data_IF_276376104969
#
_entry.id   IF_276376104969
#
_cell.length_a   1.000
_cell.length_b   1.000
_cell.length_c   1.000
_cell.angle_alpha   90.00
_cell.angle_beta   90.00
_cell.angle_gamma   90.00
#
_symmetry.space_group_name_H-M   'P 1'
#
loop_
_entity.id
_entity.type
_entity.pdbx_description
1 polymer ?
#
# COMPACT_ATOMS: atom_id res chain seq x y z
N UNK A 1 8.42 -33.64 -13.49
CA UNK A 1 8.75 -32.46 -13.99
C UNK A 1 9.30 -31.11 -13.05
N UNK A 2 10.23 -30.20 -13.60
CA UNK A 2 10.42 -29.70 -12.31
C UNK A 2 9.28 -28.29 -12.09
N UNK A 3 8.74 -28.31 -11.64
CA UNK A 3 7.71 -27.26 -10.99
C UNK A 3 8.27 -26.06 -11.35
N UNK A 4 7.39 -25.13 -12.18
CA UNK A 4 7.39 -23.99 -11.91
C UNK A 4 7.37 -23.19 -11.22
N UNK A 5 8.31 -22.39 -10.47
CA UNK A 5 8.52 -22.03 -9.37
C UNK A 5 7.35 -20.83 -8.80
N UNK A 6 6.41 -20.88 -9.05
CA UNK A 6 5.24 -20.03 -9.31
C UNK A 6 4.56 -20.33 -8.15
N UNK A 7 4.22 -20.98 -7.35
CA UNK A 7 3.15 -21.31 -6.34
C UNK A 7 3.31 -21.05 -5.07
N UNK A 8 2.40 -20.27 -4.42
CA UNK A 8 2.22 -20.62 -3.16
C UNK A 8 1.34 -21.72 -2.11
N UNK A 9 2.05 -21.72 -0.92
CA UNK A 9 1.05 -23.29 0.05
C UNK A 9 0.51 -22.28 1.02
N UNK A 10 -0.95 -21.75 0.67
CA UNK A 10 -1.67 -21.36 1.55
C UNK A 10 -2.14 -22.24 2.56
N UNK A 11 -2.01 -23.69 2.46
CA UNK A 11 -2.61 -25.10 4.04
C UNK A 11 -2.97 -25.80 3.20
N UNK A 12 -3.73 -26.08 3.83
CA UNK A 12 -4.07 -27.90 3.85
C UNK A 12 -5.34 -27.94 3.61
N UNK A 13 -6.33 -28.85 2.82
CA UNK A 13 -7.79 -28.92 2.92
C UNK A 13 -7.77 -30.36 4.28
N UNK A 14 -8.93 -29.65 4.92
CA UNK A 14 -9.35 -31.01 5.37
C UNK A 14 -10.23 -32.31 4.82
N UNK A 15 -9.73 -33.49 4.88
CA UNK A 15 -10.55 -34.34 4.60
C UNK A 15 -11.79 -34.46 5.46
N UNK A 16 -12.51 -35.44 4.47
CA UNK A 16 -14.36 -35.79 5.01
C UNK A 16 -14.34 -36.41 6.28
N UNK A 17 -12.95 -36.97 6.68
CA UNK A 17 -12.69 -37.56 7.89
C UNK A 17 -11.98 -36.55 9.03
N UNK A 18 -12.17 -35.59 8.94
CA UNK A 18 -11.23 -34.60 9.51
C UNK A 18 -9.62 -34.46 9.82
N UNK A 19 -9.29 -35.54 9.19
CA UNK A 19 -7.83 -35.53 8.72
C UNK A 19 -7.14 -34.07 8.07
N UNK A 20 -5.84 -34.02 8.08
CA UNK A 20 -5.19 -33.50 7.45
C UNK A 20 -4.26 -33.86 5.68
N UNK A 21 -5.68 -33.18 4.86
CA UNK A 21 -5.50 -33.69 3.72
C UNK A 21 -4.21 -33.06 2.74
N UNK A 22 -4.37 -33.32 1.44
CA UNK A 22 -3.01 -32.30 0.79
C UNK A 22 -2.66 -30.83 0.62
N UNK A 23 -1.64 -30.38 0.61
CA UNK A 23 -1.21 -28.46 0.13
C UNK A 23 -1.90 -28.51 -0.66
N UNK A 24 -2.93 -27.28 0.06
CA UNK A 24 -3.71 -26.44 -1.29
C UNK A 24 -2.37 -25.23 -1.45
N UNK A 25 -2.45 -25.16 -3.13
CA UNK A 25 -1.66 -24.11 -3.59
C UNK A 25 -2.10 -22.75 -4.55
N UNK A 26 -1.90 -22.14 -4.58
CA UNK A 26 -2.13 -20.66 -5.41
C UNK A 26 -1.35 -20.76 -6.53
N UNK A 27 -1.56 -20.79 -8.04
CA UNK A 27 -0.30 -20.10 -8.53
C UNK A 27 -0.77 -18.97 -8.48
N UNK A 28 0.93 -18.06 -9.19
CA UNK A 28 1.32 -16.29 -9.05
C UNK A 28 1.71 -16.47 -10.34
N UNK A 29 1.57 -17.49 -11.37
CA UNK A 29 1.93 -17.11 -12.58
C UNK A 29 0.60 -16.71 -13.54
N UNK A 30 -0.55 -16.30 -12.95
CA UNK A 30 -1.26 -15.31 -13.63
C UNK A 30 -2.04 -14.45 -12.50
N UNK A 31 -2.96 -13.31 -13.30
CA UNK A 31 -3.49 -12.56 -12.42
C UNK A 31 -4.58 -13.29 -11.41
N UNK A 32 -4.85 -13.07 -10.14
CA UNK A 32 -5.83 -13.80 -9.43
C UNK A 32 -6.38 -12.10 -8.41
N UNK A 33 -7.44 -12.63 -8.56
CA UNK A 33 -8.52 -11.28 -7.62
C UNK A 33 -8.85 -12.31 -6.65
N UNK A 34 -8.59 -12.01 -5.06
CA UNK A 34 -8.61 -13.22 -4.02
C UNK A 34 -9.79 -12.46 -2.51
N UNK A 35 -10.80 -12.55 -2.24
CA UNK A 35 -11.43 -12.46 -1.37
C UNK A 35 -10.97 -12.95 -0.50
N UNK A 36 -10.77 -12.68 0.70
CA UNK A 36 -10.37 -13.37 2.21
C UNK A 36 -11.54 -12.65 2.69
N UNK A 37 -12.89 -13.24 3.32
CA UNK A 37 -14.23 -13.01 4.17
C UNK A 37 -14.10 -13.91 5.43
N UNK A 38 -14.42 -12.88 6.84
CA UNK A 38 -15.02 -13.72 7.56
C UNK A 38 -15.23 -13.26 8.76
N UNK A 39 -15.68 -13.64 10.06
CA UNK A 39 -15.99 -13.06 10.95
C UNK A 39 -14.74 -12.41 11.92
N UNK A 40 -14.55 -11.73 12.59
CA UNK A 40 -13.78 -11.25 13.51
C UNK A 40 -13.28 -12.22 14.14
N UNK A 41 -11.70 -12.08 13.95
CA UNK A 41 -11.24 -13.18 14.70
C UNK A 41 -10.60 -14.58 14.04
N UNK A 42 -11.37 -14.58 13.07
CA UNK A 42 -11.60 -16.25 12.40
C UNK A 42 -10.46 -16.25 10.81
N UNK A 43 -9.17 -15.61 11.43
CA UNK A 43 -7.71 -15.25 10.83
C UNK A 43 -7.78 -14.77 9.46
N UNK A 44 -8.23 -13.94 9.03
CA UNK A 44 -8.41 -13.19 7.89
C UNK A 44 -6.90 -12.45 7.73
N UNK A 45 -6.41 -11.28 8.43
CA UNK A 45 -5.05 -10.98 8.45
C UNK A 45 -4.18 -12.27 8.39
N UNK A 46 -3.81 -13.30 9.62
CA UNK A 46 -3.39 -14.42 9.53
C UNK A 46 -3.22 -15.12 7.66
N UNK A 47 -4.44 -15.32 7.23
CA UNK A 47 -4.17 -15.67 5.76
C UNK A 47 -3.30 -14.92 4.88
N UNK A 48 -3.69 -13.61 5.08
CA UNK A 48 -2.90 -12.46 4.35
C UNK A 48 -1.17 -12.71 4.52
N UNK A 49 -0.87 -12.84 6.12
CA UNK A 49 0.73 -13.21 6.71
C UNK A 49 0.72 -14.34 5.91
N UNK A 50 0.25 -15.64 5.86
CA UNK A 50 0.58 -16.70 4.74
C UNK A 50 0.70 -16.46 3.12
N UNK A 51 0.30 -14.97 2.53
CA UNK A 51 0.44 -14.98 1.11
C UNK A 51 1.96 -14.09 1.38
N UNK A 52 2.17 -13.53 2.24
CA UNK A 52 3.24 -12.39 2.71
C UNK A 52 4.69 -13.56 2.46
N UNK A 53 4.64 -14.15 3.16
CA UNK A 53 5.81 -15.33 3.89
C UNK A 53 5.87 -16.39 2.44
N UNK A 54 4.74 -16.81 2.37
CA UNK A 54 4.68 -17.92 0.75
C UNK A 54 5.27 -16.73 -0.51
N UNK A 55 5.60 -15.44 -0.60
CA UNK A 55 6.24 -14.41 -1.70
C UNK A 55 7.32 -14.64 -1.45
N UNK A 56 7.53 -13.97 -0.27
CA UNK A 56 8.87 -14.20 0.26
C UNK A 56 9.74 -15.29 0.31
N UNK A 57 9.30 -15.96 0.58
CA UNK A 57 10.16 -17.66 0.35
C UNK A 57 10.11 -18.25 -1.18
N UNK A 58 9.60 -17.38 -2.19
CA UNK A 58 9.94 -17.78 -3.44
C UNK A 58 11.03 -17.34 -3.53
N UNK A 59 11.65 -18.52 -4.74
CA UNK A 59 13.20 -18.62 -5.48
C UNK A 59 13.41 -17.60 -5.72
N UNK A 60 14.27 -16.50 -5.76
CA UNK A 60 14.74 -15.53 -5.68
C UNK A 60 14.05 -15.15 -7.66
N UNK A 61 14.61 -16.05 -8.71
CA UNK A 61 14.48 -15.92 -9.79
C UNK A 61 12.69 -15.33 -9.91
N UNK A 62 12.24 -15.96 -9.68
CA UNK A 62 10.38 -15.71 -9.29
C UNK A 62 9.96 -14.26 -8.77
N UNK A 63 10.42 -14.11 -7.44
CA UNK A 63 10.39 -13.05 -6.65
C UNK A 63 10.69 -11.56 -7.24
N UNK A 64 12.30 -11.94 -8.14
CA UNK A 64 12.27 -10.41 -8.92
C UNK A 64 11.69 -10.06 -9.76
N UNK A 65 10.58 -10.78 -10.57
CA UNK A 65 9.49 -10.75 -11.35
C UNK A 65 8.12 -10.02 -10.74
N UNK A 66 8.47 -10.01 -9.24
CA UNK A 66 6.77 -9.55 -8.30
C UNK A 66 7.65 -8.27 -7.93
N UNK A 67 5.90 -7.71 -7.63
CA UNK A 67 6.32 -6.39 -6.64
C UNK A 67 5.00 -6.23 -5.95
N UNK A 68 5.36 -6.34 -4.91
CA UNK A 68 4.23 -6.64 -3.47
C UNK A 68 3.83 -5.53 -2.87
N UNK A 69 2.76 -4.47 -2.46
CA UNK A 69 2.52 -3.72 -1.68
C UNK A 69 1.74 -4.22 -0.77
N UNK A 70 1.48 -4.16 0.69
CA UNK A 70 0.67 -4.56 1.39
C UNK A 70 0.30 -3.12 2.08
N UNK A 71 -1.02 -2.82 1.62
CA UNK A 71 -1.69 -1.80 2.44
C UNK A 71 -2.33 -2.22 4.24
N UNK A 72 -1.37 -2.03 4.86
CA UNK A 72 -1.45 -2.60 6.48
C UNK A 72 -2.41 -1.45 7.36
N UNK A 73 -3.29 -1.41 7.55
CA UNK A 73 -4.24 -0.56 7.95
C UNK A 73 -3.97 -0.67 9.76
N UNK A 74 -3.37 -1.74 10.46
CA UNK A 74 -3.41 -2.33 11.57
C UNK A 74 -2.35 -2.30 12.40
N UNK A 75 -0.76 -2.23 11.46
CA UNK A 75 0.21 -2.30 11.61
C UNK A 75 0.79 -3.64 12.48
N UNK A 76 0.05 -4.95 11.69
CA UNK A 76 0.63 -5.68 11.98
C UNK A 76 1.64 -6.58 11.70
N UNK A 77 1.75 -6.60 10.24
CA UNK A 77 2.61 -6.86 9.52
C UNK A 77 3.95 -6.98 9.32
N UNK A 78 4.62 -5.64 10.28
CA UNK A 78 5.74 -5.20 10.53
C UNK A 78 6.64 -6.35 11.09
N UNK A 79 5.88 -7.11 12.15
CA UNK A 79 6.25 -8.12 12.69
C UNK A 79 7.02 -9.19 12.32
N UNK A 80 6.19 -9.31 10.97
CA UNK A 80 7.03 -10.96 10.06
C UNK A 80 8.42 -10.49 9.79
N UNK A 81 9.10 -9.51 9.64
CA UNK A 81 10.84 -9.53 10.19
C UNK A 81 11.29 -10.17 10.76
N UNK A 82 10.45 -10.97 12.13
CA UNK A 82 10.87 -11.80 13.55
C UNK A 82 10.52 -12.70 13.08
N UNK A 83 11.73 -13.94 13.59
CA UNK A 83 11.10 -15.49 13.52
C UNK A 83 10.47 -15.34 14.72
N UNK A 84 9.02 -16.05 14.47
CA UNK A 84 8.26 -16.80 15.56
C UNK A 84 9.06 -17.53 16.63
N UNK A 85 10.14 -17.38 17.58
CA UNK A 85 10.31 -18.56 18.54
C UNK A 85 9.51 -18.62 19.15
N UNK A 86 8.23 -18.08 19.49
CA UNK A 86 7.08 -18.62 20.84
C UNK A 86 6.59 -19.35 20.36
N UNK A 87 5.98 -19.95 19.54
CA UNK A 87 5.50 -20.79 18.58
C UNK A 87 6.01 -21.71 17.95
N UNK A 88 7.44 -21.99 18.42
CA UNK A 88 8.57 -22.86 17.32
C UNK A 88 8.32 -24.46 17.61
N UNK A 89 7.63 -24.98 18.59
CA UNK A 89 6.51 -26.25 18.76
C UNK A 89 5.85 -26.08 17.86
N UNK A 90 4.74 -25.37 17.28
CA UNK A 90 3.86 -25.39 16.47
C UNK A 90 4.16 -25.01 15.04
N UNK A 91 4.73 -24.63 14.75
CA UNK A 91 5.49 -24.31 13.63
C UNK A 91 5.96 -25.84 13.34
N UNK A 92 7.45 -26.48 14.41
CA UNK A 92 8.03 -27.96 13.98
C UNK A 92 6.68 -28.72 13.65
N UNK A 93 5.63 -28.57 14.64
CA UNK A 93 4.36 -29.91 14.08
C UNK A 93 3.50 -29.77 13.21
N UNK A 94 4.19 -28.80 11.82
CA UNK A 94 3.69 -28.60 10.70
C UNK A 94 5.03 -28.67 10.06
N UNK A 95 5.66 -28.86 10.36
CA UNK A 95 7.02 -28.81 9.40
C UNK A 95 7.53 -27.58 8.91
N UNK A 96 7.54 -26.23 9.60
CA UNK A 96 8.08 -25.16 9.31
C UNK A 96 8.93 -25.02 10.78
N UNK A 97 9.82 -23.97 10.42
CA UNK A 97 10.62 -23.49 11.13
C UNK A 97 10.47 -21.71 11.37
N UNK A 98 10.45 -21.20 12.82
CA UNK A 98 10.58 -19.97 12.96
C UNK A 98 11.45 -19.10 11.91
N UNK A 99 11.10 -18.03 11.12
CA UNK A 99 11.66 -17.66 9.97
C UNK A 99 10.81 -15.84 10.00
N UNK A 100 12.06 -15.05 10.01
CA UNK A 100 11.90 -13.38 9.71
C UNK A 100 12.15 -13.32 8.35
N UNK A 101 11.28 -12.42 7.76
CA UNK A 101 11.03 -11.80 6.21
C UNK A 101 11.72 -10.64 6.20
N UNK A 102 12.48 -10.24 5.04
CA UNK A 102 13.02 -8.74 4.58
C UNK A 102 11.54 -8.78 3.89
N UNK A 103 10.87 -7.30 4.28
CA UNK A 103 10.06 -6.37 3.92
C UNK A 103 10.28 -5.13 4.54
N UNK A 104 10.04 -4.73 3.51
CA UNK A 104 10.02 -2.89 3.61
C UNK A 104 9.32 -2.35 3.94
N UNK A 105 9.27 -1.47 5.37
CA UNK A 105 8.18 -0.90 5.93
C UNK A 105 8.31 0.47 5.76
N UNK A 106 7.14 0.87 4.79
CA UNK A 106 6.89 2.17 4.28
C UNK A 106 5.71 3.02 5.15
N UNK A 107 6.49 3.83 6.27
CA UNK A 107 5.46 4.66 6.40
C UNK A 107 5.46 6.15 6.10
N UNK A 108 4.31 6.75 6.03
CA UNK A 108 4.16 8.29 5.52
C UNK A 108 5.20 9.36 6.19
N UNK A 109 5.86 10.29 5.85
CA UNK A 109 7.40 10.96 6.08
C UNK A 109 6.62 11.82 7.55
N UNK A 110 5.60 11.87 7.97
CA UNK A 110 5.29 12.73 8.98
C UNK A 110 4.92 11.53 10.08
N UNK A 111 5.04 10.24 10.18
CA UNK A 111 4.91 9.34 11.12
C UNK A 111 5.94 8.61 11.33
N UNK A 112 7.44 8.59 10.72
CA UNK A 112 8.55 8.15 10.79
C UNK A 112 9.11 8.07 12.28
N UNK A 113 8.88 9.43 12.95
CA UNK A 113 9.34 10.04 13.91
C UNK A 113 8.93 9.08 15.27
N UNK A 114 7.53 8.86 15.15
CA UNK A 114 6.54 7.94 15.98
C UNK A 114 6.80 6.42 15.78
N UNK A 115 7.44 5.82 14.68
CA UNK A 115 7.67 4.51 14.59
C UNK A 115 8.80 4.44 15.35
N UNK A 116 10.08 5.12 14.79
CA UNK A 116 11.14 5.09 15.74
C UNK A 116 11.65 5.24 17.37
N UNK A 117 10.08 5.98 17.91
CA UNK A 117 9.36 6.51 19.05
C UNK A 117 9.40 5.27 19.71
N UNK A 118 8.48 4.21 19.11
CA UNK A 118 8.02 3.06 19.86
C UNK A 118 9.45 1.52 18.93
N UNK A 119 10.28 2.14 19.16
CA UNK A 119 11.52 0.88 18.47
C UNK A 119 11.24 0.53 16.86
N UNK A 120 10.38 0.80 16.32
CA UNK A 120 10.49 0.29 15.32
C UNK A 120 11.57 0.97 13.80
N UNK A 121 11.68 -0.31 13.06
CA UNK A 121 12.68 0.79 11.63
C UNK A 121 11.51 0.76 10.72
N UNK A 122 11.28 2.20 9.99
CA UNK A 122 10.59 2.03 8.96
C UNK A 122 10.86 3.33 8.28
N UNK A 123 10.84 3.02 6.63
CA UNK A 123 11.55 3.94 5.71
C UNK A 123 10.40 4.88 5.39
N UNK A 124 10.79 6.12 5.05
CA UNK A 124 9.40 7.20 5.04
C UNK A 124 9.22 7.07 3.73
N UNK A 125 8.46 7.21 3.31
CA UNK A 125 7.76 7.62 1.59
C UNK A 125 6.68 9.14 1.72
N UNK A 126 6.52 9.59 0.82
CA UNK A 126 6.05 10.87 0.31
C UNK A 126 5.75 10.67 -1.72
N UNK A 127 4.10 10.90 -1.77
CA UNK A 127 4.22 10.78 -3.45
C UNK A 127 3.99 12.23 -3.50
N UNK A 128 4.86 12.49 -4.94
CA UNK A 128 5.21 13.77 -5.32
C UNK A 128 3.47 14.15 -5.62
N UNK A 129 2.92 15.43 -5.53
CA UNK A 129 1.63 16.10 -5.69
C UNK A 129 1.93 16.30 -7.32
N UNK A 130 2.48 16.29 -7.75
CA UNK A 130 2.32 16.30 -9.76
C UNK A 130 2.26 15.23 -9.82
N UNK A 131 2.70 13.83 -9.56
CA UNK A 131 2.10 12.39 -9.92
C UNK A 131 0.50 12.61 -9.75
N UNK A 132 -0.72 13.08 -9.49
CA UNK A 132 -1.47 12.93 -9.48
C UNK A 132 -2.37 14.06 -10.19
N UNK A 133 -3.00 13.43 -11.41
CA UNK A 133 -3.75 14.00 -12.11
C UNK A 133 -4.93 14.71 -11.29
N UNK A 134 -5.75 15.73 -12.07
CA UNK A 134 -6.59 16.65 -11.87
C UNK A 134 -7.97 15.54 -11.52
N UNK A 135 -7.92 14.47 -12.58
CA UNK A 135 -8.86 13.00 -12.08
C UNK A 135 -8.02 12.51 -10.86
N UNK A 136 -7.59 12.28 -10.27
CA UNK A 136 -6.85 11.61 -9.09
C UNK A 136 -7.53 12.54 -7.92
N UNK A 137 -7.24 14.23 -7.99
CA UNK A 137 -7.76 14.55 -6.98
C UNK A 137 -9.54 14.76 -7.06
N UNK A 138 -9.78 14.98 -7.91
CA UNK A 138 -11.16 14.84 -7.83
C UNK A 138 -11.77 13.82 -7.17
N UNK A 139 -11.08 12.43 -7.92
CA UNK A 139 -11.89 10.94 -7.18
C UNK A 139 -11.18 10.99 -5.83
N UNK A 140 -10.30 11.42 -5.18
CA UNK A 140 -9.58 11.35 -3.72
C UNK A 140 -11.18 12.47 -3.22
N UNK A 141 -11.53 12.94 -3.61
CA UNK A 141 -12.30 14.20 -2.85
C UNK A 141 -13.66 13.75 -2.82
N UNK A 142 -14.21 12.61 -4.04
CA UNK A 142 -15.46 12.46 -3.95
C UNK A 142 -15.88 13.65 -4.97
N UNK A 143 -15.02 13.97 -5.70
CA UNK A 143 -15.63 15.20 -6.34
C UNK A 143 -16.01 14.41 -7.89
N UNK A 144 -16.91 15.60 -8.84
CA UNK A 144 -16.81 15.06 -10.11
C UNK A 144 -16.24 16.31 -10.83
N UNK A 145 -15.56 16.02 -12.23
CA UNK A 145 -14.89 16.74 -12.55
C UNK A 145 -15.31 18.13 -13.24
N UNK A 146 -16.70 18.19 -13.54
CA UNK A 146 -17.98 18.66 -13.89
C UNK A 146 -18.51 19.64 -13.01
N UNK A 147 -18.10 19.35 -11.69
CA UNK A 147 -19.19 20.08 -10.98
C UNK A 147 -18.12 21.20 -10.50
N UNK A 148 -18.49 22.16 -10.21
CA UNK A 148 -17.73 23.60 -10.00
C UNK A 148 -16.76 23.99 -9.14
N UNK A 149 -16.57 22.71 -8.20
CA UNK A 149 -15.48 22.24 -7.37
C UNK A 149 -14.52 21.22 -8.12
N UNK A 150 -15.25 20.49 -8.86
CA UNK A 150 -14.10 19.79 -9.96
C UNK A 150 -13.68 20.41 -10.64
N UNK A 151 -14.09 21.46 -11.60
CA UNK A 151 -13.86 22.09 -12.59
C UNK A 151 -12.55 23.05 -12.10
N UNK A 152 -12.43 23.69 -10.71
CA UNK A 152 -11.46 24.81 -10.33
C UNK A 152 -10.35 23.85 -9.93
N UNK A 153 -10.58 22.67 -9.09
CA UNK A 153 -9.44 21.72 -9.12
C UNK A 153 -8.90 21.37 -10.42
N UNK A 154 -9.73 20.35 -11.45
CA UNK A 154 -8.97 20.44 -12.41
C UNK A 154 -8.30 21.75 -13.14
N UNK A 155 -8.60 23.07 -13.30
CA UNK A 155 -7.71 24.01 -13.62
C UNK A 155 -6.83 24.38 -13.00
N UNK A 156 -6.94 24.14 -11.58
CA UNK A 156 -5.32 24.60 -10.89
C UNK A 156 -4.11 23.56 -10.84
N UNK A 157 -4.92 21.91 -11.06
CA UNK A 157 -3.96 21.30 -11.38
C UNK A 157 -3.23 20.82 -12.71
N UNK A 158 -4.10 21.30 -13.77
CA UNK A 158 -3.12 21.63 -15.14
C UNK A 158 -2.82 22.50 -15.14
N UNK A 159 -2.70 23.64 -14.58
CA UNK A 159 -1.92 24.93 -14.61
C UNK A 159 -0.59 24.99 -13.95
N UNK A 160 -0.70 24.42 -12.79
CA UNK A 160 -0.05 23.69 -12.20
C UNK A 160 1.48 22.73 -13.22
N UNK A 161 0.63 21.80 -13.72
CA UNK A 161 1.54 20.63 -14.57
C UNK A 161 2.02 20.93 -15.49
N UNK A 162 1.61 22.64 -15.96
CA UNK A 162 1.77 22.99 -17.69
C UNK A 162 3.24 24.01 -17.08
N UNK A 163 3.26 24.61 -16.06
CA UNK A 163 4.09 25.26 -15.52
C UNK A 163 5.22 24.75 -15.00
N UNK A 164 5.16 23.66 -14.08
CA UNK A 164 6.15 23.21 -13.29
C UNK A 164 5.98 21.43 -13.28
N UNK A 165 6.88 20.78 -12.88
CA UNK A 165 7.79 19.34 -12.96
C UNK A 165 7.36 18.93 -11.38
N UNK A 166 7.15 19.96 -10.63
CA UNK A 166 7.39 19.38 -9.36
C UNK A 166 6.45 20.75 -8.83
N UNK A 167 5.71 20.73 -7.95
CA UNK A 167 4.73 21.72 -6.74
C UNK A 167 4.40 21.24 -5.39
N UNK A 168 3.80 22.33 -4.47
CA UNK A 168 3.47 21.41 -3.40
C UNK A 168 1.75 21.66 -3.34
N UNK A 169 1.09 21.25 -2.11
CA UNK A 169 -0.28 21.60 -2.02
C UNK A 169 -0.52 23.00 -2.14
N UNK A 170 0.44 23.07 -0.41
CA UNK A 170 0.80 24.94 -0.65
C UNK A 170 0.69 26.03 -1.95
N UNK A 171 1.38 25.55 -2.77
CA UNK A 171 1.44 26.07 -3.94
C UNK A 171 0.20 25.89 -5.03
N UNK A 172 -0.77 24.53 -4.89
CA UNK A 172 -1.91 24.10 -5.49
C UNK A 172 -2.98 25.87 -4.43
N UNK A 173 -2.89 25.44 -3.46
CA UNK A 173 -3.74 26.56 -2.30
C UNK A 173 -3.23 27.68 -3.16
N UNK A 174 -2.54 28.67 -3.29
CA UNK A 174 -1.80 29.69 -3.79
C UNK A 174 -2.85 30.05 -5.01
N UNK A 175 -2.62 29.23 -5.76
CA UNK A 175 -3.41 29.23 -7.24
C UNK A 175 -4.64 28.81 -7.38
N UNK A 176 -5.51 28.24 -6.45
CA UNK A 176 -6.90 28.86 -6.25
C UNK A 176 -7.08 30.01 -5.72
N UNK A 177 -6.60 30.26 -4.34
CA UNK A 177 -6.85 31.62 -4.39
C UNK A 177 -6.53 32.88 -4.90
N UNK A 178 -5.37 32.34 -5.72
CA UNK A 178 -5.42 33.32 -7.27
C UNK A 178 -6.75 33.25 -8.28
N UNK A 179 -7.22 32.62 -8.22
CA UNK A 179 -8.03 32.36 -9.20
C UNK A 179 -9.40 33.11 -9.26
N UNK A 180 -9.28 33.60 -10.45
CA UNK A 180 -10.15 34.79 -10.90
C UNK A 180 -12.00 33.89 -11.66
N UNK A 181 -11.91 32.84 -11.53
CA UNK A 181 -13.06 32.47 -12.38
C UNK A 181 -13.88 31.92 -11.18
N UNK A 182 -13.82 31.35 -10.40
CA UNK A 182 -14.29 30.50 -9.10
C UNK A 182 -14.71 31.29 -7.84
N UNK A 183 -15.78 31.61 -7.22
CA UNK A 183 -16.89 31.94 -6.94
C UNK A 183 -15.78 31.78 -5.24
N UNK A 184 -16.29 32.58 -4.30
CA UNK A 184 -15.57 32.34 -2.99
C UNK A 184 -15.91 30.97 -2.56
N UNK A 185 -16.88 30.43 -2.09
CA UNK A 185 -17.51 29.86 -1.96
C UNK A 185 -16.95 28.38 -2.11
N UNK A 186 -16.97 27.99 -3.65
CA UNK A 186 -15.93 26.98 -4.23
C UNK A 186 -14.72 26.70 -4.02
N UNK A 187 -13.95 28.32 -3.78
CA UNK A 187 -12.33 28.32 -3.40
C UNK A 187 -12.11 27.70 -2.04
N UNK A 188 -12.84 28.38 -1.31
CA UNK A 188 -12.88 27.94 0.27
C UNK A 188 -13.09 26.56 0.65
N UNK A 189 -13.73 25.81 -0.44
CA UNK A 189 -14.33 24.33 -0.46
C UNK A 189 -13.04 23.84 -1.00
N UNK A 190 -12.57 24.29 -2.05
CA UNK A 190 -11.02 23.50 -2.94
C UNK A 190 -9.93 24.06 -1.79
N UNK A 191 -9.92 24.72 -1.14
CA UNK A 191 -8.75 24.69 -0.26
C UNK A 191 -9.01 23.80 1.19
N UNK A 192 -10.37 23.95 1.58
CA UNK A 192 -10.46 23.00 2.58
C UNK A 192 -10.36 21.03 2.40
N UNK A 193 -10.29 20.96 1.16
CA UNK A 193 -10.07 19.90 0.94
C UNK A 193 -8.27 19.40 0.48
N UNK A 194 -7.83 20.61 -0.05
CA UNK A 194 -6.46 20.47 -0.23
C UNK A 194 -5.69 20.76 1.66
N UNK A 195 -6.16 21.05 2.23
CA UNK A 195 -5.68 21.00 3.30
C UNK A 195 -5.87 19.85 4.34
N UNK A 196 -6.98 19.32 3.67
CA UNK A 196 -7.11 18.08 4.44
C UNK A 196 -6.45 17.33 3.92
N UNK A 197 -5.94 16.63 2.43
CA UNK A 197 -4.60 16.21 2.19
C UNK A 197 -3.41 16.76 2.24
N UNK A 198 -3.37 17.48 2.86
CA UNK A 198 -1.87 18.08 3.09
C UNK A 198 -1.65 17.49 4.97
N UNK A 199 -2.82 17.46 5.41
CA UNK A 199 -2.89 16.85 6.74
C UNK A 199 -2.92 15.29 7.06
N UNK A 200 -2.58 14.47 5.96
CA UNK A 200 -2.33 13.15 5.78
C UNK A 200 -0.84 12.83 5.38
N UNK A 201 -0.06 13.98 5.35
CA UNK A 201 1.43 13.52 5.54
C UNK A 201 2.02 12.74 4.36
N UNK A 202 1.48 12.11 3.16
CA UNK A 202 1.50 11.36 2.44
C UNK A 202 2.07 12.20 0.92
N UNK A 203 1.97 13.41 1.06
CA UNK A 203 2.32 14.30 -0.29
C UNK A 203 3.60 15.50 -0.05
N UNK A 204 4.29 15.19 -1.16
CA UNK A 204 5.59 16.15 -0.46
C UNK A 204 5.96 16.46 -2.44
N UNK A 205 5.84 18.08 -2.62
CA UNK A 205 6.64 18.66 -3.57
C UNK A 205 7.67 17.73 -4.42
N UNK A 206 8.83 17.41 -3.40
CA UNK A 206 10.14 16.38 -4.20
C UNK A 206 9.69 14.48 -3.36
N UNK A 207 8.41 13.75 -3.48
CA UNK A 207 8.23 13.11 -3.11
C UNK A 207 8.43 11.93 -4.09
N UNK A 208 8.16 10.73 -4.39
CA UNK A 208 8.77 9.81 -5.02
C UNK A 208 7.53 9.50 -6.06
N UNK A 209 7.90 8.87 -7.07
CA UNK A 209 6.78 8.28 -8.47
C UNK A 209 5.79 7.18 -7.31
N UNK A 210 4.69 7.28 -7.70
CA UNK A 210 3.81 6.11 -7.61
C UNK A 210 4.54 4.84 -7.92
N UNK A 211 5.41 4.83 -9.25
CA UNK A 211 5.76 3.71 -9.78
C UNK A 211 7.47 3.15 -8.86
N UNK A 212 7.72 4.36 -8.11
CA UNK A 212 9.20 3.97 -7.50
C UNK A 212 8.58 2.79 -6.34
N UNK A 213 7.25 3.21 -5.79
CA UNK A 213 6.76 2.89 -4.45
C UNK A 213 6.57 1.45 -4.71
N UNK A 214 6.89 0.47 -5.56
CA UNK A 214 6.62 -0.81 -6.17
C UNK A 214 7.93 -1.27 -6.22
N UNK A 215 8.64 -1.90 -6.03
CA UNK A 215 9.99 -2.65 -6.39
C UNK A 215 9.74 -4.00 -6.60
N UNK A 216 10.67 -3.98 -7.30
CA UNK A 216 11.06 -5.72 -7.79
C UNK A 216 11.77 -6.33 -6.75
N UNK A 217 11.54 -8.24 -6.57
CA UNK A 217 11.87 -9.03 -5.83
C UNK A 217 12.11 -8.49 -4.54
N UNK A 218 10.95 -6.93 -3.47
CA UNK A 218 10.70 -6.90 -2.45
C UNK A 218 9.52 -6.60 -2.14
N UNK A 219 8.99 -7.36 -1.24
CA UNK A 219 7.59 -7.01 -0.09
C UNK A 219 7.63 -5.05 0.77
N UNK A 220 6.77 -4.34 0.38
CA UNK A 220 7.00 -3.56 0.57
C UNK A 220 5.11 -2.81 1.38
#
# INVERSE_FOLDING_TARGET
>A
EKKLGGSLNIGRYYALDSSLGSNVNIDIIHPHIVLICGKRGYGKSHTIGVFIEEIARLEKKVRENLGVVVFDTLGIFWTTQFPNNAEAENLNRWSQVPEGFDINLLVPKKFVEEYKNKGIDADSFSIRVSELSSYHWCQLFGVRANDPLGIILTRTVLKMQSSSTHFSIAELLTCIQNDTRGDSTVKDAAENFLTMADSWGVFDKDGISIRDLVRRGTTG
#
